data_IF_835189315581
#
_entry.id   IF_835189315581
#
_cell.length_a   1.000
_cell.length_b   1.000
_cell.length_c   1.000
_cell.angle_alpha   90.00
_cell.angle_beta   90.00
_cell.angle_gamma   90.00
#
_symmetry.space_group_name_H-M   'P 1'
#
loop_
_entity.id
_entity.type
_entity.pdbx_description
1 polymer ?
#
# COMPACT_ATOMS: atom_id res chain seq x y z
N UNK A 1 -40.78 5.89 -27.31
CA UNK A 1 -40.02 5.61 -26.26
C UNK A 1 -39.77 4.65 -25.55
N UNK A 2 -38.64 4.11 -26.38
CA UNK A 2 -38.59 3.02 -26.36
C UNK A 2 -37.11 2.56 -24.47
N UNK A 3 -37.91 1.94 -23.85
CA UNK A 3 -37.29 1.39 -22.39
C UNK A 3 -36.60 0.42 -22.99
N UNK A 4 -34.94 0.36 -23.09
CA UNK A 4 -34.02 -0.92 -22.96
C UNK A 4 -34.41 -1.18 -21.97
N UNK A 5 -34.98 -2.29 -21.64
CA UNK A 5 -34.96 -3.02 -20.60
C UNK A 5 -33.44 -3.90 -20.71
N UNK A 6 -32.45 -3.08 -19.91
CA UNK A 6 -31.44 -4.13 -19.48
C UNK A 6 -31.48 -5.56 -19.30
N UNK A 7 -30.67 -6.40 -20.00
CA UNK A 7 -30.35 -8.21 -20.01
C UNK A 7 -30.81 -7.96 -17.78
N UNK A 8 -31.85 -9.24 -18.13
CA UNK A 8 -32.60 -9.44 -16.89
C UNK A 8 -31.55 -10.66 -16.15
N UNK A 9 -31.13 -9.83 -14.74
CA UNK A 9 -29.88 -10.74 -14.52
C UNK A 9 -30.26 -11.56 -13.53
N UNK A 10 -29.82 -12.90 -14.44
CA UNK A 10 -30.70 -13.67 -13.65
C UNK A 10 -29.32 -14.57 -12.73
N UNK A 11 -29.81 -14.79 -11.38
CA UNK A 11 -29.69 -15.25 -10.45
C UNK A 11 -30.02 -17.14 -11.05
N UNK A 12 -28.89 -18.18 -10.74
CA UNK A 12 -28.45 -19.10 -11.12
C UNK A 12 -27.97 -20.21 -9.87
N UNK A 13 -28.55 -21.26 -10.03
CA UNK A 13 -27.81 -22.42 -9.61
C UNK A 13 -27.75 -23.73 -10.17
N UNK A 14 -26.49 -24.05 -10.30
CA UNK A 14 -26.62 -25.30 -11.40
C UNK A 14 -25.58 -26.13 -10.61
N UNK A 15 -25.11 -27.13 -11.11
CA UNK A 15 -24.04 -28.09 -10.25
C UNK A 15 -24.56 -28.87 -9.32
N UNK A 16 -24.33 -29.89 -8.45
CA UNK A 16 -24.03 -30.49 -7.35
C UNK A 16 -25.18 -30.92 -6.61
N UNK A 17 -25.43 -31.39 -5.11
CA UNK A 17 -27.04 -31.28 -4.73
C UNK A 17 -26.61 -30.50 -3.43
N UNK A 18 -28.33 -30.25 -2.98
CA UNK A 18 -28.94 -29.96 -2.15
C UNK A 18 -29.61 -30.95 -1.19
N UNK A 19 -29.15 -30.91 0.13
CA UNK A 19 -30.18 -31.48 0.72
C UNK A 19 -30.59 -30.58 2.32
N UNK A 20 -31.91 -30.79 2.30
CA UNK A 20 -32.78 -29.73 3.39
C UNK A 20 -33.65 -30.37 4.44
N UNK A 21 -32.94 -30.61 5.80
CA UNK A 21 -33.65 -31.29 6.51
C UNK A 21 -34.40 -29.79 7.17
N UNK A 22 -35.37 -29.90 7.64
CA UNK A 22 -36.64 -28.50 8.52
C UNK A 22 -37.85 -29.45 9.02
N UNK A 23 -37.62 -28.74 10.21
CA UNK A 23 -38.15 -28.82 11.23
C UNK A 23 -39.21 -27.45 12.17
N UNK A 24 -40.87 -27.21 12.10
CA UNK A 24 -40.99 -26.68 12.59
C UNK A 24 -41.80 -26.93 13.83
N UNK A 25 -41.94 -26.27 15.18
CA UNK A 25 -42.31 -26.18 16.42
C UNK A 25 -42.70 -25.51 16.95
N UNK A 26 -43.78 -25.80 17.56
CA UNK A 26 -44.63 -24.41 18.79
C UNK A 26 -45.71 -23.85 18.08
N UNK A 27 -46.32 -24.14 17.19
CA UNK A 27 -47.21 -23.64 16.35
C UNK A 27 -48.66 -23.89 17.08
N UNK A 28 -48.80 -23.09 17.79
CA UNK A 28 -50.37 -22.67 18.55
C UNK A 28 -51.47 -21.94 17.72
N UNK A 29 -52.61 -22.57 17.74
CA UNK A 29 -53.73 -21.93 17.10
C UNK A 29 -54.15 -20.57 17.18
N UNK A 30 -53.81 -19.64 18.12
CA UNK A 30 -53.23 -18.44 17.98
C UNK A 30 -52.12 -18.19 18.06
N UNK A 31 -52.22 -17.13 17.24
CA UNK A 31 -50.88 -15.84 16.66
C UNK A 31 -50.30 -15.27 17.70
N UNK A 32 -50.23 -15.84 19.25
CA UNK A 32 -49.21 -15.48 20.10
C UNK A 32 -47.76 -16.37 20.39
N UNK A 33 -46.77 -15.76 19.70
CA UNK A 33 -46.07 -16.17 19.72
C UNK A 33 -44.77 -16.73 18.22
N UNK A 34 -43.58 -16.64 18.21
CA UNK A 34 -42.93 -17.10 16.46
C UNK A 34 -42.80 -18.38 17.32
N UNK A 35 -42.97 -19.59 15.62
CA UNK A 35 -42.69 -20.62 15.78
C UNK A 35 -41.18 -20.62 15.95
N UNK A 36 -40.63 -22.08 16.53
CA UNK A 36 -39.47 -22.32 16.43
C UNK A 36 -38.74 -23.01 15.32
N UNK A 37 -37.93 -22.21 14.61
CA UNK A 37 -37.41 -23.19 13.60
C UNK A 37 -35.84 -23.87 13.69
N UNK A 38 -35.88 -25.48 12.83
CA UNK A 38 -34.41 -25.73 13.30
C UNK A 38 -34.58 -26.47 11.63
N UNK A 39 -33.35 -26.34 10.94
CA UNK A 39 -32.90 -27.14 10.06
C UNK A 39 -31.57 -27.27 9.48
N UNK A 40 -31.23 -27.47 8.62
CA UNK A 40 -29.92 -28.07 8.24
C UNK A 40 -30.45 -28.28 6.88
N UNK A 41 -29.06 -27.78 5.88
CA UNK A 41 -28.84 -27.35 4.95
C UNK A 41 -27.53 -27.62 4.65
N UNK A 42 -27.30 -28.82 3.86
CA UNK A 42 -26.40 -29.28 2.90
C UNK A 42 -26.08 -29.01 1.47
N UNK A 43 -24.97 -28.41 1.17
CA UNK A 43 -24.54 -28.06 -0.64
C UNK A 43 -23.44 -28.92 -0.77
N UNK A 44 -23.54 -29.65 -1.38
CA UNK A 44 -22.34 -30.21 -2.01
C UNK A 44 -22.02 -30.10 -3.60
N UNK A 45 -20.29 -29.45 -4.08
CA UNK A 45 -20.43 -29.28 -5.14
C UNK A 45 -21.14 -27.90 -5.85
N UNK A 46 -21.86 -27.31 -5.12
CA UNK A 46 -23.11 -26.57 -5.84
C UNK A 46 -22.31 -25.32 -6.72
N UNK A 47 -22.80 -24.80 -7.52
CA UNK A 47 -22.19 -23.28 -8.37
C UNK A 47 -23.56 -22.38 -8.36
N UNK A 48 -23.53 -21.26 -7.85
CA UNK A 48 -23.88 -20.30 -7.68
C UNK A 48 -23.91 -18.90 -8.48
N UNK A 49 -24.64 -18.60 -9.04
CA UNK A 49 -24.36 -16.95 -9.96
C UNK A 49 -25.17 -15.72 -8.69
N UNK A 50 -24.33 -15.17 -8.55
CA UNK A 50 -25.15 -14.24 -8.21
C UNK A 50 -24.76 -13.12 -8.05
N UNK A 51 -25.20 -12.26 -9.24
CA UNK A 51 -25.44 -10.44 -9.35
C UNK A 51 -25.21 -9.98 -7.71
N UNK A 52 -24.28 -9.20 -7.48
CA UNK A 52 -23.43 -8.09 -8.79
C UNK A 52 -22.36 -8.51 -8.97
N UNK A 53 -21.48 -10.07 -8.32
CA UNK A 53 -20.43 -10.79 -8.21
C UNK A 53 -19.80 -11.06 -9.68
N UNK A 54 -18.69 -10.31 -10.38
CA UNK A 54 -18.26 -10.69 -11.64
C UNK A 54 -17.96 -12.10 -11.78
N UNK A 55 -17.68 -12.60 -11.42
CA UNK A 55 -17.34 -14.44 -11.17
C UNK A 55 -18.86 -15.04 -10.38
N UNK A 56 -18.64 -16.06 -10.76
CA UNK A 56 -19.89 -17.26 -10.13
C UNK A 56 -18.92 -17.75 -9.11
N UNK A 57 -19.67 -18.26 -7.83
CA UNK A 57 -19.35 -19.09 -7.07
C UNK A 57 -19.45 -20.47 -7.59
N UNK A 58 -18.14 -21.05 -7.50
CA UNK A 58 -18.34 -22.40 -7.83
C UNK A 58 -17.48 -23.88 -6.70
N UNK A 59 -17.40 -24.85 -7.06
CA UNK A 59 -17.33 -25.97 -5.85
C UNK A 59 -17.85 -25.70 -4.29
N UNK A 60 -19.27 -25.03 -4.36
CA UNK A 60 -19.69 -24.83 -2.90
C UNK A 60 -19.82 -25.85 -2.27
N UNK A 61 -19.01 -26.26 -1.21
CA UNK A 61 -19.47 -27.02 -0.21
C UNK A 61 -19.55 -26.53 1.13
N UNK A 62 -20.46 -26.70 1.87
CA UNK A 62 -21.54 -26.08 2.57
C UNK A 62 -22.46 -26.56 3.10
N UNK A 63 -22.11 -26.95 4.85
CA UNK A 63 -23.39 -27.47 5.96
C UNK A 63 -23.47 -25.80 6.17
N UNK A 64 -25.25 -25.59 6.50
CA UNK A 64 -26.01 -24.73 6.98
C UNK A 64 -26.31 -25.30 8.12
N UNK A 65 -26.72 -24.33 9.49
CA UNK A 65 -27.65 -24.82 10.53
C UNK A 65 -27.88 -23.81 10.92
N UNK A 66 -29.90 -24.07 11.30
CA UNK A 66 -30.08 -23.27 12.42
C UNK A 66 -31.14 -23.58 13.63
N UNK A 67 -30.26 -22.92 14.33
CA UNK A 67 -31.21 -23.38 15.84
C UNK A 67 -31.40 -22.66 16.57
N UNK A 68 -33.11 -21.98 16.60
CA UNK A 68 -33.71 -20.97 17.53
C UNK A 68 -33.44 -19.74 16.37
N UNK A 69 -32.54 -18.87 16.87
CA UNK A 69 -31.57 -17.65 16.19
C UNK A 69 -30.15 -17.63 16.39
N UNK A 70 -29.77 -18.95 16.14
CA UNK A 70 -28.38 -19.14 16.02
C UNK A 70 -28.44 -19.72 14.50
N UNK A 71 -27.61 -18.97 13.39
CA UNK A 71 -27.47 -19.75 12.22
C UNK A 71 -25.63 -19.97 12.09
N UNK A 72 -25.75 -20.98 11.87
CA UNK A 72 -23.84 -21.65 11.80
C UNK A 72 -23.78 -21.77 10.04
N UNK A 73 -22.60 -21.28 9.60
CA UNK A 73 -21.85 -21.93 8.13
C UNK A 73 -20.82 -22.76 8.61
N UNK A 74 -20.86 -24.16 8.11
CA UNK A 74 -19.46 -24.49 8.16
C UNK A 74 -18.70 -25.28 6.61
N UNK A 75 -18.43 -23.93 5.96
CA UNK A 75 -18.11 -24.20 4.31
C UNK A 75 -16.35 -25.18 4.47
N UNK A 76 -16.26 -26.15 3.84
CA UNK A 76 -15.31 -27.11 3.59
C UNK A 76 -14.80 -26.52 2.20
N UNK A 77 -15.45 -25.91 1.19
CA UNK A 77 -14.58 -25.61 0.36
C UNK A 77 -15.61 -24.16 -0.63
N UNK A 78 -15.02 -23.25 -1.68
CA UNK A 78 -15.46 -22.15 -2.17
C UNK A 78 -14.65 -21.90 -3.43
N UNK A 79 -15.44 -21.78 -4.00
CA UNK A 79 -14.00 -20.98 -5.51
C UNK A 79 -14.81 -19.75 -6.39
N UNK A 80 -14.40 -18.98 -6.31
CA UNK A 80 -14.76 -17.77 -6.75
C UNK A 80 -13.58 -16.64 -7.97
N UNK A 81 -13.85 -16.71 -9.20
CA UNK A 81 -12.29 -16.68 -10.07
C UNK A 81 -11.32 -17.25 -9.46
N UNK A 82 -10.32 -16.33 -9.08
CA UNK A 82 -8.69 -16.95 -8.61
C UNK A 82 -9.05 -16.84 -7.20
N UNK A 83 -9.94 -16.47 -6.18
CA UNK A 83 -9.90 -16.54 -5.12
C UNK A 83 -10.43 -18.54 -4.29
N UNK A 84 -9.81 -18.80 -3.26
CA UNK A 84 -10.29 -20.08 -3.44
C UNK A 84 -10.54 -20.57 -1.91
N UNK A 85 -11.27 -21.04 -1.25
CA UNK A 85 -11.23 -20.87 -0.09
C UNK A 85 -11.62 -22.65 0.49
N UNK A 86 -10.61 -22.98 1.68
CA UNK A 86 -10.72 -24.20 2.10
C UNK A 86 -11.31 -24.80 3.10
N UNK A 87 -11.55 -23.55 4.32
CA UNK A 87 -12.33 -23.57 4.89
C UNK A 87 -13.02 -22.64 5.80
N UNK A 88 -13.83 -22.28 6.42
CA UNK A 88 -14.83 -21.15 6.67
C UNK A 88 -16.12 -21.40 7.56
N UNK A 89 -16.00 -20.36 8.52
CA UNK A 89 -17.13 -20.92 9.76
C UNK A 89 -17.60 -19.54 10.18
N UNK A 90 -18.70 -19.38 9.81
CA UNK A 90 -19.64 -18.19 10.07
C UNK A 90 -20.23 -18.61 10.89
N UNK A 91 -20.54 -18.05 12.06
CA UNK A 91 -21.82 -17.84 13.50
C UNK A 91 -22.09 -16.90 13.12
N UNK A 92 -23.43 -16.84 13.36
CA UNK A 92 -24.61 -15.88 13.50
C UNK A 92 -25.35 -16.14 14.75
N UNK A 93 -25.51 -15.22 15.71
CA UNK A 93 -26.54 -15.05 16.86
C UNK A 93 -27.35 -14.34 16.70
N UNK A 94 -28.94 -14.32 16.60
CA UNK A 94 -29.93 -13.02 16.49
C UNK A 94 -29.79 -12.41 15.54
N UNK A 95 -30.83 -12.08 15.00
CA UNK A 95 -31.15 -11.39 14.10
C UNK A 95 -31.44 -9.27 13.73
N UNK A 96 -31.87 -9.01 14.83
CA UNK A 96 -31.96 -8.08 14.90
C UNK A 96 -30.71 -6.83 15.95
N UNK A 97 -30.03 -7.48 16.26
CA UNK A 97 -28.34 -7.13 16.64
C UNK A 97 -27.93 -8.41 16.51
N UNK A 98 -27.36 -8.55 15.08
CA UNK A 98 -26.03 -10.17 15.12
C UNK A 98 -24.88 -9.73 15.65
N UNK A 99 -24.68 -10.81 16.74
CA UNK A 99 -23.25 -11.01 16.96
C UNK A 99 -23.02 -12.11 15.88
N UNK A 100 -21.88 -11.64 15.47
CA UNK A 100 -21.35 -12.52 14.29
C UNK A 100 -19.70 -13.35 14.56
N UNK A 101 -19.45 -14.24 13.62
CA UNK A 101 -17.83 -14.53 14.55
C UNK A 101 -17.60 -15.24 12.71
N UNK A 102 -16.26 -15.09 12.47
CA UNK A 102 -16.52 -15.29 11.10
C UNK A 102 -14.86 -15.47 11.15
N UNK A 103 -14.31 -17.02 10.39
CA UNK A 103 -12.75 -17.46 10.46
C UNK A 103 -13.04 -17.97 9.00
N UNK A 104 -12.11 -17.87 8.23
CA UNK A 104 -11.52 -18.06 6.72
C UNK A 104 -10.20 -18.09 6.81
N UNK A 105 -10.11 -19.49 6.16
CA UNK A 105 -8.66 -20.03 5.34
C UNK A 105 -8.84 -20.04 4.19
N UNK A 106 -8.40 -19.67 3.55
CA UNK A 106 -7.87 -19.13 1.80
C UNK A 106 -6.76 -19.98 1.86
N UNK A 107 -6.57 -20.27 0.17
CA UNK A 107 -5.39 -20.95 -0.44
C UNK A 107 -4.85 -19.44 -0.87
N UNK A 108 -5.91 -19.36 -1.54
CA UNK A 108 -5.69 -17.97 -2.31
C UNK A 108 -7.05 -16.96 -2.27
N UNK A 109 -6.65 -15.15 -2.65
CA UNK A 109 -6.97 -14.51 -2.57
C UNK A 109 -7.32 -13.09 -3.65
N UNK A 110 -8.12 -13.04 -4.16
CA UNK A 110 -8.12 -12.33 -5.08
C UNK A 110 -9.23 -10.97 -5.24
N UNK A 111 -8.38 -9.47 -4.09
CA UNK A 111 -9.88 -8.39 -4.27
C UNK A 111 -10.60 -8.43 -5.83
N UNK A 112 -10.01 -8.39 -7.03
CA UNK A 112 -10.39 -8.32 -7.96
C UNK A 112 -11.60 -9.12 -8.26
N UNK A 113 -11.31 -9.98 -7.63
CA UNK A 113 -12.59 -11.45 -8.04
C UNK A 113 -14.04 -10.76 -7.72
N UNK A 114 -13.77 -9.39 -7.18
CA UNK A 114 -15.10 -9.08 -6.22
C UNK A 114 -15.46 -7.85 -6.55
N UNK A 115 -14.91 -7.14 -7.43
CA UNK A 115 -15.04 -5.82 -8.23
C UNK A 115 -15.28 -5.83 -9.68
N UNK A 116 -16.56 -5.10 -10.05
CA UNK A 116 -17.04 -5.50 -11.60
C UNK A 116 -16.18 -4.24 -12.36
N UNK A 117 -15.00 -3.56 -11.83
CA UNK A 117 -13.92 -2.96 -12.83
C UNK A 117 -13.04 -2.87 -12.18
N UNK A 118 -11.42 -3.44 -12.76
CA UNK A 118 -10.47 -3.47 -11.92
C UNK A 118 -9.83 -1.63 -11.70
N UNK A 119 -8.83 -1.26 -10.44
CA UNK A 119 -8.71 -0.12 -10.47
C UNK A 119 -9.14 1.09 -9.96
N UNK A 120 -10.85 0.52 -10.18
CA UNK A 120 -12.00 1.65 -9.76
C UNK A 120 -12.31 1.24 -8.80
N UNK A 121 -12.32 0.83 -7.35
CA UNK A 121 -12.83 0.79 -6.27
C UNK A 121 -13.69 1.33 -6.09
N UNK A 122 -15.12 1.42 -5.19
CA UNK A 122 -15.84 2.04 -4.46
C UNK A 122 -16.32 1.65 -3.19
N UNK A 123 -15.84 1.93 -2.18
CA UNK A 123 -16.58 1.52 -0.82
C UNK A 123 -17.81 1.54 -0.67
N UNK A 124 -18.32 0.08 -0.51
CA UNK A 124 -19.12 -0.16 0.42
C UNK A 124 -19.81 0.79 1.40
N UNK A 125 -20.96 1.36 1.64
CA UNK A 125 -21.83 1.98 2.47
C UNK A 125 -23.18 1.01 3.12
N UNK A 126 -22.57 0.86 4.81
CA UNK A 126 -22.89 0.15 5.14
C UNK A 126 -24.02 0.56 6.27
N UNK A 127 -24.89 0.95 5.49
CA UNK A 127 -26.36 1.51 6.52
C UNK A 127 -26.75 1.11 7.48
N UNK A 128 -26.82 1.98 8.43
CA UNK A 128 -27.29 1.70 9.69
C UNK A 128 -28.61 0.89 10.13
N UNK A 129 -29.38 0.98 8.86
CA UNK A 129 -30.97 -0.10 8.96
C UNK A 129 -30.59 -1.39 8.63
N UNK A 130 -29.78 -1.95 8.23
CA UNK A 130 -29.23 -3.06 7.40
C UNK A 130 -28.49 -3.54 8.68
N UNK A 131 -28.53 -5.62 8.39
CA UNK A 131 -28.10 -6.47 9.03
C UNK A 131 -26.70 -6.35 9.51
N UNK A 132 -25.82 -5.72 8.60
CA UNK A 132 -24.35 -5.67 8.99
C UNK A 132 -24.32 -3.87 9.44
N UNK A 133 -25.18 -2.85 9.79
CA UNK A 133 -25.29 -1.89 10.44
C UNK A 133 -25.63 -2.11 11.80
N UNK A 134 -26.18 -3.36 12.02
CA UNK A 134 -26.32 -3.73 13.74
C UNK A 134 -25.55 -4.74 13.95
N UNK A 135 -24.62 -5.23 13.19
CA UNK A 135 -23.86 -6.52 13.65
C UNK A 135 -22.51 -5.74 14.80
N UNK A 136 -22.43 -6.71 15.24
CA UNK A 136 -21.07 -6.85 16.14
C UNK A 136 -20.39 -7.92 15.91
N UNK A 137 -18.91 -8.20 15.79
CA UNK A 137 -18.69 -9.42 15.60
C UNK A 137 -16.87 -8.94 14.90
N UNK A 138 -16.32 -10.48 15.86
CA UNK A 138 -14.93 -10.40 15.17
C UNK A 138 -14.69 -11.12 13.68
N UNK A 139 -13.46 -11.42 13.06
CA UNK A 139 -13.02 -11.76 12.59
C UNK A 139 -11.66 -12.32 12.11
N UNK A 140 -11.68 -13.30 11.64
CA UNK A 140 -10.38 -14.11 11.68
C UNK A 140 -9.83 -14.57 9.92
N UNK A 141 -8.99 -13.71 9.14
CA UNK A 141 -8.82 -14.73 7.66
C UNK A 141 -7.24 -14.54 7.38
N UNK A 142 -6.77 -15.84 6.98
CA UNK A 142 -5.91 -16.19 6.74
C UNK A 142 -5.77 -16.62 5.18
N UNK A 143 -4.73 -16.19 4.39
CA UNK A 143 -4.22 -16.72 2.94
C UNK A 143 -3.09 -16.97 2.57
N UNK A 144 -2.76 -18.35 1.74
CA UNK A 144 -1.59 -18.62 1.32
C UNK A 144 -1.15 -17.33 0.40
N UNK A 145 -1.63 -16.78 -0.26
CA UNK A 145 -1.52 -16.12 -1.91
C UNK A 145 -2.56 -14.55 -1.39
N UNK A 146 -2.42 -13.79 -1.89
CA UNK A 146 -3.34 -12.77 -1.49
C UNK A 146 -2.90 -11.57 -2.67
N UNK A 147 -3.65 -11.20 -3.84
CA UNK A 147 -4.11 -10.11 -4.41
C UNK A 147 -4.67 -9.20 -4.21
N UNK A 148 -4.08 -7.96 -3.60
CA UNK A 148 -5.06 -6.86 -2.95
C UNK A 148 -4.83 -5.74 -3.78
N UNK A 149 -4.88 -5.94 -5.08
CA UNK A 149 -4.40 -4.65 -6.46
C UNK A 149 -2.91 -4.55 -6.68
N UNK A 150 -2.83 -3.63 -6.19
CA UNK A 150 -1.37 -3.00 -5.98
C UNK A 150 -0.61 -3.83 -4.90
N UNK A 151 -0.95 -3.90 -4.21
CA UNK A 151 0.02 -4.99 -3.26
C UNK A 151 -0.15 -6.38 -3.50
N UNK A 152 0.80 -7.17 -3.49
CA UNK A 152 0.50 -8.62 -4.16
C UNK A 152 1.37 -9.15 -2.74
N UNK A 153 1.40 -10.38 -2.37
CA UNK A 153 2.02 -10.84 -1.38
C UNK A 153 1.32 -12.65 -0.86
N UNK A 154 2.22 -12.99 -0.10
CA UNK A 154 1.55 -14.58 0.45
C UNK A 154 2.02 -14.20 2.21
N UNK A 155 0.56 -15.35 2.77
CA UNK A 155 0.48 -15.09 4.31
C UNK A 155 0.27 -14.74 4.60
N UNK A 156 -1.06 -13.81 3.88
CA UNK A 156 -2.27 -12.93 4.68
C UNK A 156 -2.48 -13.63 5.86
N UNK A 157 -2.58 -12.67 6.73
CA UNK A 157 -3.44 -13.10 8.44
C UNK A 157 -3.68 -11.74 8.75
N UNK A 158 -5.01 -11.42 9.08
CA UNK A 158 -6.04 -10.49 9.57
C UNK A 158 -7.00 -10.92 10.40
N UNK A 159 -6.37 -10.23 11.53
CA UNK A 159 -7.59 -10.22 12.99
C UNK A 159 -8.17 -8.71 13.20
N UNK A 160 -9.61 -8.86 13.14
CA UNK A 160 -10.46 -7.62 12.80
C UNK A 160 -12.32 -7.64 14.01
N UNK A 161 -12.31 -6.69 13.89
CA UNK A 161 -13.70 -6.70 14.29
C UNK A 161 -14.65 -5.91 13.79
N UNK A 162 -15.60 -5.87 13.90
CA UNK A 162 -17.23 -5.31 12.86
C UNK A 162 -18.17 -4.39 14.27
N UNK A 163 -18.03 -3.69 13.93
CA UNK A 163 -19.26 -2.70 15.16
C UNK A 163 -20.14 -1.76 14.51
N UNK A 164 -21.08 -1.82 14.02
CA UNK A 164 -22.26 -1.00 13.94
C UNK A 164 -21.69 -0.26 12.06
N UNK A 165 -21.52 -0.78 11.09
CA UNK A 165 -20.61 -0.91 9.97
C UNK A 165 -19.14 -0.10 10.05
N UNK A 166 -18.85 -0.62 10.82
CA UNK A 166 -17.26 0.09 11.23
C UNK A 166 -16.82 -1.01 11.81
N UNK A 167 -15.25 -1.18 11.28
CA UNK A 167 -14.45 -1.93 10.80
C UNK A 167 -13.16 -1.70 11.36
N UNK A 168 -12.61 -2.59 12.30
CA UNK A 168 -11.57 -2.34 13.09
C UNK A 168 -10.24 -3.93 12.57
N UNK A 169 -9.35 -3.35 11.85
CA UNK A 169 -7.87 -4.53 11.79
C UNK A 169 -7.21 -4.16 13.41
N UNK A 170 -7.36 -4.65 14.19
CA UNK A 170 -6.16 -5.29 15.39
C UNK A 170 -4.61 -5.41 14.77
N UNK A 171 -4.37 -6.70 14.19
CA UNK A 171 -3.39 -6.95 13.31
C UNK A 171 -3.66 -7.31 12.15
N UNK A 172 -3.01 -7.08 10.68
CA UNK A 172 -3.16 -7.61 9.37
C UNK A 172 -1.25 -7.60 9.59
N UNK A 173 -1.15 -8.73 9.19
CA UNK A 173 0.39 -9.55 8.30
C UNK A 173 0.27 -10.12 6.93
N UNK A 174 1.19 -9.66 6.37
CA UNK A 174 1.43 -10.05 5.40
C UNK A 174 3.16 -9.88 4.74
N UNK A 175 3.53 -11.08 4.12
CA UNK A 175 4.23 -11.08 3.42
C UNK A 175 4.50 -10.52 2.42
N UNK A 176 5.31 -9.56 1.78
CA UNK A 176 4.99 -8.75 0.40
C UNK A 176 6.61 -8.29 0.09
N UNK A 177 6.21 -7.55 -1.35
CA UNK A 177 8.05 -7.02 -1.61
C UNK A 177 8.74 -8.00 -1.47
N UNK A 178 8.87 -9.22 -1.18
CA UNK A 178 10.13 -9.99 -0.16
C UNK A 178 10.34 -9.72 0.92
N UNK A 179 9.58 -8.79 1.64
CA UNK A 179 9.76 -8.49 3.23
C UNK A 179 8.59 -9.18 4.16
N UNK A 180 8.03 -7.92 5.04
CA UNK A 180 6.89 -8.02 5.64
C UNK A 180 6.55 -6.65 6.07
N UNK A 181 5.16 -7.01 6.14
CA UNK A 181 4.40 -5.73 6.92
C UNK A 181 3.42 -6.24 7.77
N UNK A 182 3.57 -5.16 8.86
CA UNK A 182 2.38 -5.18 10.11
C UNK A 182 1.76 -3.72 9.74
N UNK A 183 0.07 -4.05 9.88
CA UNK A 183 -0.67 -3.06 9.53
C UNK A 183 -1.91 -2.77 10.54
N UNK A 184 -2.57 -1.68 11.04
CA UNK A 184 -4.07 -1.32 11.78
C UNK A 184 -4.60 -0.31 10.60
N UNK A 185 -5.54 -0.98 11.02
CA UNK A 185 -6.59 0.12 9.91
C UNK A 185 -8.36 0.06 10.94
N UNK A 186 -8.44 0.93 10.50
CA UNK A 186 -10.09 2.08 10.99
C UNK A 186 -10.83 2.06 9.76
N UNK A 187 -12.02 1.47 9.45
CA UNK A 187 -12.45 1.51 8.19
C UNK A 187 -14.19 2.27 8.99
N UNK A 188 -14.55 3.38 8.70
CA UNK A 188 -16.24 3.50 9.02
C UNK A 188 -16.44 3.96 7.72
N UNK A 189 -17.80 2.61 7.39
CA UNK A 189 -18.33 2.57 6.57
C UNK A 189 -19.81 2.76 6.54
N UNK A 190 -20.07 3.67 8.08
CA UNK A 190 -21.49 3.62 8.46
C UNK A 190 -22.02 5.16 7.59
N UNK A 191 -21.14 5.68 7.11
CA UNK A 191 -21.19 6.99 6.21
C UNK A 191 -21.29 6.77 5.04
N UNK A 192 -21.95 8.01 4.17
CA UNK A 192 -22.04 8.22 2.90
C UNK A 192 -20.44 8.41 2.49
N UNK A 193 -19.51 8.82 2.87
CA UNK A 193 -17.88 9.01 2.92
C UNK A 193 -17.37 8.06 4.01
N UNK A 194 -17.19 7.25 3.60
CA UNK A 194 -16.17 6.70 4.21
C UNK A 194 -14.74 7.23 4.56
N UNK A 195 -14.41 7.23 6.13
CA UNK A 195 -13.09 7.49 6.39
C UNK A 195 -12.34 6.30 6.57
N UNK A 196 -11.00 6.17 6.19
CA UNK A 196 -9.91 5.54 6.46
C UNK A 196 -8.71 6.17 7.58
N UNK A 197 -8.35 5.02 8.19
CA UNK A 197 -7.25 5.25 9.04
C UNK A 197 -6.10 4.31 9.32
N UNK A 198 -5.17 4.42 8.51
CA UNK A 198 -4.11 3.13 8.86
C UNK A 198 -2.57 3.45 8.95
N UNK A 199 -2.27 3.15 10.34
CA UNK A 199 -0.70 2.72 10.21
C UNK A 199 -0.01 1.37 10.02
N UNK A 200 1.19 1.60 10.21
CA UNK A 200 1.92 0.24 10.04
C UNK A 200 3.10 0.30 9.41
N UNK A 201 4.01 -0.60 9.53
CA UNK A 201 5.27 -1.10 9.24
C UNK A 201 5.78 -1.93 8.16
N UNK A 202 6.68 -1.76 7.03
CA UNK A 202 6.91 -2.75 6.73
C UNK A 202 8.87 -2.69 7.12
N UNK A 203 8.51 -4.00 6.86
CA UNK A 203 10.33 -4.42 7.25
C UNK A 203 10.56 -4.94 6.51
N UNK A 204 12.19 -4.94 5.76
CA UNK A 204 12.99 -5.46 4.75
C UNK A 204 12.65 -5.57 3.92
N UNK A 205 11.29 -4.71 3.20
CA UNK A 205 11.26 -4.83 1.54
C UNK A 205 12.03 -4.46 0.77
N UNK A 206 11.80 -4.94 -0.74
CA UNK A 206 12.48 -4.34 -1.53
C UNK A 206 11.90 -2.97 -2.31
N UNK A 207 13.25 -2.09 -2.18
CA UNK A 207 12.93 -0.68 -2.19
C UNK A 207 12.46 -0.24 -4.07
N UNK A 208 12.55 -1.25 -5.29
CA UNK A 208 12.38 -1.16 -6.32
C UNK A 208 10.51 -1.32 -6.06
N UNK A 209 10.21 -2.26 -5.83
CA UNK A 209 8.59 -2.79 -5.42
C UNK A 209 8.04 -1.53 -5.11
N UNK A 210 8.55 -0.81 -3.73
CA UNK A 210 7.97 0.50 -2.90
C UNK A 210 8.18 1.28 -4.22
N UNK A 211 9.23 1.57 -5.12
CA UNK A 211 8.72 3.04 -5.78
C UNK A 211 7.87 2.60 -6.84
N UNK A 212 7.92 1.20 -7.48
CA UNK A 212 6.78 0.87 -8.39
C UNK A 212 5.11 1.20 -7.97
N UNK A 213 4.62 1.12 -6.94
CA UNK A 213 3.62 1.44 -6.02
C UNK A 213 3.59 3.34 -6.41
N UNK A 214 4.67 3.95 -6.46
CA UNK A 214 4.44 5.36 -6.62
C UNK A 214 4.43 5.66 -8.06
N UNK A 215 4.52 4.58 -8.96
CA UNK A 215 4.57 4.89 -10.37
C UNK A 215 5.72 5.06 -11.02
N UNK A 216 7.19 5.30 -10.22
CA UNK A 216 8.48 5.57 -10.90
C UNK A 216 8.89 4.15 -11.60
N UNK A 217 9.42 4.61 -12.75
CA UNK A 217 10.14 3.74 -13.16
C UNK A 217 11.33 2.95 -12.63
N UNK A 218 11.12 1.75 -11.60
CA UNK A 218 12.59 1.62 -10.72
C UNK A 218 13.49 0.78 -11.07
N UNK A 219 13.35 0.47 -12.00
CA UNK A 219 14.47 -1.34 -12.31
C UNK A 219 15.79 -1.11 -11.93
N UNK A 220 15.82 -0.23 -11.23
CA UNK A 220 17.19 0.43 -10.82
C UNK A 220 17.84 0.84 -9.82
N UNK A 221 16.87 0.61 -8.34
CA UNK A 221 17.07 0.97 -7.00
C UNK A 221 17.21 -0.38 -6.28
N UNK A 222 18.41 -1.13 -5.85
CA UNK A 222 18.73 -2.66 -5.06
C UNK A 222 18.91 -2.12 -3.48
N UNK A 223 18.37 -3.18 -3.27
CA UNK A 223 18.20 -2.36 -1.67
C UNK A 223 16.71 -2.94 -0.59
N UNK A 224 17.23 -3.28 0.64
CA UNK A 224 16.05 -3.29 1.29
C UNK A 224 15.60 -1.76 2.16
N UNK A 225 14.39 -1.94 2.24
CA UNK A 225 14.03 -0.77 3.52
C UNK A 225 12.92 -1.35 3.95
N UNK A 226 13.20 -0.20 5.32
CA UNK A 226 12.11 -0.43 6.31
C UNK A 226 10.91 1.16 6.03
N UNK A 227 9.59 0.60 6.50
CA UNK A 227 8.58 1.95 6.25
C UNK A 227 7.89 2.20 7.17
N UNK A 228 7.54 3.24 7.82
CA UNK A 228 6.41 3.45 9.05
C UNK A 228 5.87 4.37 8.39
N UNK A 229 4.33 4.47 8.72
CA UNK A 229 3.55 5.11 7.79
C UNK A 229 2.05 5.62 9.06
N UNK A 230 1.66 6.30 8.94
CA UNK A 230 0.54 6.95 9.17
C UNK A 230 -0.33 8.02 8.57
N UNK A 231 -1.90 7.10 8.09
CA UNK A 231 -2.10 7.54 6.89
C UNK A 231 -4.12 8.21 7.13
N UNK A 232 -4.36 8.73 7.10
CA UNK A 232 -5.88 8.93 7.31
C UNK A 232 -6.14 9.73 5.86
N UNK A 233 -7.33 8.95 5.25
CA UNK A 233 -8.21 9.61 3.79
C UNK A 233 -9.99 9.48 4.33
N UNK A 234 -10.46 10.09 3.16
CA UNK A 234 -11.76 9.79 3.19
C UNK A 234 -12.19 10.22 1.69
N UNK A 235 -13.27 9.02 1.28
CA UNK A 235 -13.08 9.12 -0.20
C UNK A 235 -14.80 7.94 -0.34
N UNK A 236 -15.51 8.19 -1.54
CA UNK A 236 -16.32 6.93 -1.76
C UNK A 236 -15.84 6.23 -2.77
N UNK A 237 -14.47 6.24 -3.17
CA UNK A 237 -14.01 5.42 -4.37
C UNK A 237 -12.29 5.64 -4.38
N UNK A 238 -11.55 4.69 -4.90
CA UNK A 238 -9.86 4.82 -5.08
C UNK A 238 -9.29 5.85 -5.38
N UNK A 239 -10.10 7.24 -6.64
CA UNK A 239 -9.75 7.99 -6.64
C UNK A 239 -9.83 9.35 -5.51
N UNK A 240 -10.91 9.48 -4.87
CA UNK A 240 -11.29 10.42 -3.79
C UNK A 240 -10.34 9.70 -2.25
N UNK A 241 -9.92 8.62 -2.19
CA UNK A 241 -9.24 8.06 -1.22
C UNK A 241 -7.64 8.42 -1.22
N UNK A 242 -7.08 8.67 -2.79
CA UNK A 242 -5.46 8.65 -3.09
C UNK A 242 -5.59 10.19 -3.28
N UNK A 243 -6.74 11.32 -3.58
CA UNK A 243 -6.83 12.75 -3.54
C UNK A 243 -7.00 13.24 -2.31
N UNK A 244 -7.31 12.37 -1.03
CA UNK A 244 -7.45 12.92 0.30
C UNK A 244 -6.77 12.36 1.02
N UNK A 245 -5.65 11.31 0.69
CA UNK A 245 -4.70 10.95 2.06
C UNK A 245 -3.94 12.03 2.11
N UNK A 246 -3.68 11.78 3.58
CA UNK A 246 -2.91 12.91 4.81
C UNK A 246 -2.33 11.99 6.05
N UNK A 247 -0.91 12.29 6.14
CA UNK A 247 -0.38 11.83 7.13
C UNK A 247 1.28 12.06 6.92
N UNK A 248 1.93 11.10 7.52
CA UNK A 248 3.26 10.61 7.37
C UNK A 248 3.53 9.59 7.02
N UNK A 249 4.89 9.00 6.22
CA UNK A 249 5.47 8.37 5.78
C UNK A 249 6.93 8.32 6.16
N UNK A 250 7.80 7.68 6.72
CA UNK A 250 9.20 7.38 6.83
C UNK A 250 9.69 6.52 6.10
N UNK A 251 10.95 6.33 5.66
CA UNK A 251 11.29 5.00 5.07
C UNK A 251 13.03 5.38 5.13
N UNK A 252 13.76 4.03 5.50
CA UNK A 252 15.06 4.20 5.71
C UNK A 252 15.65 2.81 4.99
N UNK A 253 16.34 2.37 4.00
CA UNK A 253 17.09 1.38 3.31
C UNK A 253 18.92 1.57 3.85
N UNK A 254 19.36 0.53 4.03
CA UNK A 254 20.97 0.49 4.29
C UNK A 254 21.38 -0.45 2.91
N UNK A 255 22.57 -0.15 2.93
CA UNK A 255 23.75 -0.74 1.85
C UNK A 255 23.21 -1.54 0.87
N UNK A 256 22.84 -0.24 -0.31
CA UNK A 256 22.13 -0.83 -1.54
C UNK A 256 22.81 -0.40 -2.79
N UNK A 257 22.38 -0.33 -3.89
CA UNK A 257 23.25 0.15 -5.06
C UNK A 257 21.89 1.00 -6.32
N UNK A 258 22.39 1.88 -6.41
CA UNK A 258 21.54 2.85 -7.23
C UNK A 258 21.93 2.46 -8.80
N UNK A 259 21.60 1.75 -9.40
CA UNK A 259 22.09 1.37 -10.53
C UNK A 259 22.02 2.27 -11.91
N UNK A 260 20.85 2.87 -12.24
CA UNK A 260 20.22 3.73 -12.86
C UNK A 260 18.90 4.79 -12.86
N UNK A 261 19.24 5.48 -12.20
CA UNK A 261 17.75 6.22 -11.89
C UNK A 261 17.72 7.12 -12.55
N UNK A 262 16.69 7.68 -13.60
CA UNK A 262 16.51 8.52 -14.59
C UNK A 262 16.85 10.16 -14.08
N UNK A 263 16.86 10.25 -12.49
CA UNK A 263 16.95 11.34 -11.81
C UNK A 263 18.33 11.41 -11.94
N UNK A 264 19.33 10.87 -11.46
CA UNK A 264 20.70 10.74 -10.79
C UNK A 264 21.12 10.53 -12.19
N UNK A 265 20.89 9.66 -13.52
CA UNK A 265 21.87 9.82 -14.59
C UNK A 265 21.89 11.39 -15.32
N UNK A 266 20.57 11.96 -15.22
CA UNK A 266 20.79 13.09 -15.84
C UNK A 266 21.76 13.71 -14.61
N UNK A 267 21.40 13.69 -13.19
CA UNK A 267 22.98 14.92 -12.52
C UNK A 267 23.49 14.52 -13.00
N UNK A 268 24.07 13.14 -12.80
CA UNK A 268 25.75 12.29 -13.31
C UNK A 268 26.15 13.41 -14.33
N UNK A 269 25.24 13.24 -15.72
CA UNK A 269 25.66 13.63 -16.45
C UNK A 269 25.62 15.53 -16.65
N UNK A 270 25.04 16.10 -16.34
CA UNK A 270 24.94 17.72 -15.76
C UNK A 270 25.91 17.59 -15.29
N UNK A 271 26.97 17.63 -14.09
CA UNK A 271 27.56 17.49 -13.52
C UNK A 271 29.22 16.60 -13.74
N UNK A 272 29.12 16.25 -14.86
CA UNK A 272 29.78 15.08 -15.18
C UNK A 272 30.64 14.45 -14.45
N UNK A 273 29.93 14.04 -13.82
CA UNK A 273 30.69 13.06 -12.20
C UNK A 273 30.81 11.46 -12.62
N UNK A 274 30.93 10.96 -14.18
CA UNK A 274 31.31 10.10 -14.50
C UNK A 274 32.69 10.19 -14.83
N UNK A 275 33.18 11.32 -15.32
CA UNK A 275 34.67 11.44 -15.49
C UNK A 275 35.38 12.03 -14.13
N UNK A 276 34.98 12.68 -13.41
CA UNK A 276 35.25 13.14 -11.89
C UNK A 276 35.68 11.65 -11.53
N UNK A 277 34.79 10.56 -11.03
CA UNK A 277 35.02 9.82 -10.18
C UNK A 277 35.49 8.56 -10.89
N UNK A 278 35.92 8.78 -12.06
CA UNK A 278 36.79 7.62 -13.07
C UNK A 278 38.09 7.15 -12.48
N UNK A 279 38.22 5.90 -12.17
CA UNK A 279 39.57 5.03 -11.66
C UNK A 279 39.22 4.88 -9.75
N UNK A 280 37.95 5.60 -9.28
CA UNK A 280 37.40 5.61 -7.97
C UNK A 280 35.99 5.02 -7.67
N UNK A 281 35.26 5.14 -8.87
CA UNK A 281 33.91 4.47 -8.66
C UNK A 281 33.49 4.09 -9.94
N UNK A 282 33.39 3.12 -10.83
CA UNK A 282 32.48 3.25 -12.03
C UNK A 282 31.02 3.17 -11.64
N UNK A 283 30.43 4.42 -11.80
CA UNK A 283 29.24 4.83 -11.28
C UNK A 283 28.34 4.02 -12.81
N UNK A 284 28.90 4.32 -14.05
CA UNK A 284 28.40 3.51 -15.38
C UNK A 284 28.14 2.45 -15.32
N UNK A 285 28.96 1.43 -14.75
CA UNK A 285 28.75 -0.13 -14.74
C UNK A 285 27.90 -0.73 -13.39
N UNK A 286 28.87 0.20 -12.30
CA UNK A 286 27.99 -0.70 -10.58
C UNK A 286 27.18 0.25 -10.35
N UNK A 287 27.13 1.42 -10.74
CA UNK A 287 26.03 2.04 -10.03
C UNK A 287 26.45 3.01 -8.54
N UNK A 288 25.70 3.69 -8.10
CA UNK A 288 25.84 4.18 -6.88
C UNK A 288 25.27 3.66 -6.03
N UNK A 289 26.67 3.04 -5.14
CA UNK A 289 26.50 2.14 -3.70
C UNK A 289 26.08 3.13 -2.25
N UNK A 290 25.02 2.90 -1.76
CA UNK A 290 24.75 3.58 -0.68
C UNK A 290 24.86 3.09 0.70
N UNK A 291 25.47 3.88 1.87
CA UNK A 291 25.37 3.32 3.31
C UNK A 291 24.01 3.15 3.56
N UNK A 292 23.60 4.62 3.09
CA UNK A 292 21.93 4.93 3.73
C UNK A 292 21.02 5.59 2.67
N UNK A 293 19.62 5.28 2.66
CA UNK A 293 18.99 6.28 1.77
C UNK A 293 17.40 6.78 2.87
N UNK A 294 17.53 7.54 3.06
CA UNK A 294 15.89 7.96 3.89
C UNK A 294 15.41 9.15 3.33
N UNK A 295 14.48 9.69 4.02
CA UNK A 295 13.54 10.44 4.26
C UNK A 295 12.28 10.22 4.91
N UNK A 296 11.69 11.47 5.34
CA UNK A 296 10.47 11.80 5.53
C UNK A 296 9.43 12.56 5.10
N UNK A 297 8.05 12.43 4.90
CA UNK A 297 7.65 12.77 4.04
C UNK A 297 6.03 13.06 4.66
N UNK A 298 5.46 14.40 4.59
CA UNK A 298 4.15 14.94 5.74
C UNK A 298 3.58 15.12 3.83
N UNK A 299 2.22 14.28 4.07
CA UNK A 299 1.20 14.14 3.02
C UNK A 299 -0.13 14.92 3.43
N UNK A 300 -0.38 15.87 2.51
CA UNK A 300 -1.44 16.65 2.84
C UNK A 300 -2.07 16.06 1.23
N UNK A 301 -3.54 16.29 1.77
CA UNK A 301 -4.17 15.91 0.28
C UNK A 301 -4.02 15.68 -0.98
N UNK A 302 -3.37 14.10 -0.74
CA UNK A 302 -2.74 13.77 -1.84
C UNK A 302 -1.11 14.39 -2.24
N UNK A 303 -0.52 15.45 -1.70
CA UNK A 303 0.95 16.10 -1.78
C UNK A 303 1.71 15.84 -0.93
N UNK A 304 2.65 15.00 -1.47
CA UNK A 304 3.81 14.64 -0.14
C UNK A 304 4.92 15.85 -0.63
N UNK A 305 5.38 16.51 0.76
CA UNK A 305 6.31 16.98 1.12
C UNK A 305 7.50 16.62 1.51
N UNK A 306 9.37 16.22 1.66
CA UNK A 306 10.11 16.30 2.02
C UNK A 306 11.04 17.11 2.43
N UNK A 307 11.85 17.20 3.62
CA UNK A 307 12.80 18.47 3.79
C UNK A 307 14.39 17.73 4.36
N UNK A 308 14.21 16.50 4.18
CA UNK A 308 15.43 15.56 4.85
C UNK A 308 15.47 14.54 4.30
N UNK A 309 15.50 14.60 3.11
CA UNK A 309 15.83 13.56 1.91
C UNK A 309 17.65 13.17 2.12
N UNK A 310 17.96 12.12 1.93
CA UNK A 310 19.30 11.95 2.37
C UNK A 310 19.68 10.49 1.32
N UNK A 311 20.80 10.55 0.46
CA UNK A 311 21.63 9.26 0.01
C UNK A 311 23.14 9.47 0.84
N UNK A 312 23.31 8.79 1.36
CA UNK A 312 24.70 9.08 2.21
C UNK A 312 25.52 7.40 1.30
N UNK A 313 26.35 8.12 0.60
CA UNK A 313 27.45 7.02 -0.30
C UNK A 313 28.59 7.14 -0.01
N UNK A 314 29.51 6.28 0.28
CA UNK A 314 31.08 6.53 0.28
C UNK A 314 31.52 7.42 -0.88
N UNK A 315 30.60 7.63 -2.13
CA UNK A 315 31.49 8.45 -3.14
C UNK A 315 31.19 10.06 -3.07
N UNK A 316 30.05 9.82 -2.06
CA UNK A 316 28.85 11.35 -2.39
C UNK A 316 28.03 11.37 -0.93
N UNK A 317 27.65 12.44 -0.99
CA UNK A 317 26.36 12.85 -0.21
C UNK A 317 25.49 13.43 -1.00
N UNK A 318 24.16 12.83 -1.15
CA UNK A 318 22.97 13.77 -1.48
C UNK A 318 21.98 14.28 -0.58
N UNK A 319 21.54 15.21 -0.47
CA UNK A 319 20.60 16.24 0.08
C UNK A 319 19.27 16.52 -0.53
N UNK A 320 17.63 16.28 -0.52
CA UNK A 320 16.94 17.01 -1.05
C UNK A 320 15.74 17.28 -0.30
N UNK A 321 15.13 18.17 -0.75
CA UNK A 321 13.75 18.92 -0.11
C UNK A 321 13.23 19.17 -1.39
N UNK A 322 12.07 18.75 -1.53
CA UNK A 322 10.73 19.22 -2.47
C UNK A 322 9.38 18.47 -2.13
N UNK A 323 8.44 18.67 -2.89
CA UNK A 323 7.07 18.25 -3.19
C UNK A 323 7.18 16.91 -4.26
N UNK A 324 5.67 15.93 -3.83
CA UNK A 324 5.01 15.14 -5.05
C UNK A 324 4.02 14.90 -5.22
N UNK A 325 3.18 15.58 -6.28
CA UNK A 325 1.89 15.25 -6.58
C UNK A 325 1.16 13.85 -6.89
N UNK A 326 0.74 13.41 -5.80
CA UNK A 326 -0.04 11.91 -6.14
C UNK A 326 -0.55 11.09 -7.37
N UNK A 327 -1.57 12.74 -7.84
CA UNK A 327 -2.67 12.99 -8.98
C UNK A 327 -1.85 13.06 -10.05
N UNK A 328 -1.23 14.28 -10.39
CA UNK A 328 -0.66 14.32 -11.80
C UNK A 328 1.06 13.95 -11.59
N UNK A 329 1.21 13.18 -10.51
CA UNK A 329 2.60 12.50 -10.77
C UNK A 329 3.99 13.55 -11.29
N UNK A 330 3.81 14.75 -10.66
CA UNK A 330 4.62 15.87 -10.97
C UNK A 330 5.35 15.50 -9.62
N UNK A 331 7.08 16.69 -9.66
CA UNK A 331 7.87 16.63 -8.50
C UNK A 331 8.28 17.60 -8.64
N UNK A 332 8.39 18.63 -7.82
CA UNK A 332 9.18 19.91 -7.51
C UNK A 332 10.06 19.65 -6.14
N UNK A 333 11.35 20.13 -6.03
CA UNK A 333 12.46 20.34 -5.38
C UNK A 333 14.18 20.69 -5.61
N UNK A 334 14.34 20.90 -4.56
CA UNK A 334 16.04 20.68 -4.92
C UNK A 334 16.79 19.70 -4.29
N UNK A 335 18.28 19.79 -5.10
CA UNK A 335 18.91 18.61 -4.27
C UNK A 335 20.20 19.36 -4.78
N UNK A 336 20.79 19.08 -3.03
CA UNK A 336 22.56 19.29 -3.13
C UNK A 336 23.20 17.89 -3.20
N UNK A 337 24.51 18.22 -3.97
CA UNK A 337 24.78 16.84 -4.25
C UNK A 337 26.75 17.78 -3.53
N UNK A 338 27.17 16.74 -2.87
CA UNK A 338 28.47 17.14 -2.27
C UNK A 338 29.37 15.93 -2.63
N UNK A 339 30.48 15.66 -3.43
CA UNK A 339 31.20 14.97 -3.44
C UNK A 339 31.89 14.43 -2.55
N UNK A 340 32.68 13.48 -1.99
CA UNK A 340 33.49 12.77 -0.82
C UNK A 340 34.71 12.84 -1.49
N UNK A 341 34.67 13.21 -2.48
CA UNK A 341 36.56 12.93 -3.11
C UNK A 341 37.11 14.30 -2.44
N UNK A 342 38.58 13.29 -1.87
CA UNK A 342 39.58 14.20 -1.32
C UNK A 342 40.01 15.29 -2.86
N UNK A 343 40.34 16.38 -2.54
CA UNK A 343 40.65 17.35 -3.67
C UNK A 343 41.80 16.85 -4.19
N UNK A 344 42.62 15.96 -4.99
CA UNK A 344 43.56 15.11 -5.31
C UNK A 344 43.27 16.99 -7.02
N UNK A 345 45.14 16.67 -7.00
CA UNK A 345 45.05 17.73 -7.96
C UNK A 345 44.91 17.52 -9.36
N UNK A 346 43.94 16.78 -9.59
CA UNK A 346 43.87 16.21 -10.90
C UNK A 346 42.33 16.88 -11.18
N UNK A 347 41.44 17.64 -10.70
CA UNK A 347 40.61 18.66 -10.49
C UNK A 347 40.91 19.70 -11.06
N UNK A 348 41.89 20.54 -11.30
CA UNK A 348 41.96 21.69 -12.44
C UNK A 348 41.45 21.75 -13.70
N UNK A 349 41.32 20.73 -14.10
CA UNK A 349 41.35 20.28 -15.99
C UNK A 349 39.48 20.29 -15.94
N UNK A 350 38.78 20.04 -14.79
CA UNK A 350 37.36 20.69 -15.08
C UNK A 350 36.46 21.68 -15.26
N UNK A 351 35.60 21.85 -16.67
CA UNK A 351 35.51 23.09 -17.11
C UNK A 351 34.14 23.47 -15.76
N UNK A 352 33.61 22.67 -15.54
CA UNK A 352 32.28 22.98 -14.05
C UNK A 352 32.42 23.51 -13.23
N UNK A 353 33.45 22.74 -12.59
CA UNK A 353 34.37 23.16 -11.69
C UNK A 353 35.12 24.38 -11.69
N UNK A 354 35.66 24.84 -12.78
CA UNK A 354 35.88 26.25 -12.81
C UNK A 354 34.22 27.24 -12.56
N UNK A 355 33.66 26.83 -12.72
CA UNK A 355 32.57 27.78 -12.56
C UNK A 355 31.88 27.78 -10.86
N UNK A 356 32.03 26.56 -10.58
CA UNK A 356 31.53 26.41 -8.90
C UNK A 356 32.73 27.25 -7.96
N UNK A 357 34.00 26.71 -8.55
CA UNK A 357 35.13 26.66 -7.30
C UNK A 357 35.44 28.87 -7.52
N UNK A 358 34.63 29.36 -8.45
CA UNK A 358 34.97 30.89 -8.17
C UNK A 358 33.76 31.82 -7.68
N UNK A 359 32.32 30.79 -7.10
CA UNK A 359 31.97 31.45 -6.10
C UNK A 359 33.22 30.86 -4.48
N UNK A 360 33.98 32.15 -4.19
CA UNK A 360 34.44 31.39 -2.64
C UNK A 360 34.06 31.84 -1.49
N UNK A 361 33.40 30.80 -0.89
CA UNK A 361 32.94 30.35 0.61
C UNK A 361 33.40 29.52 0.90
N UNK A 362 34.68 28.90 1.19
CA UNK A 362 35.11 27.69 2.43
C UNK A 362 34.53 26.19 1.62
N UNK A 363 35.26 25.72 1.26
CA UNK A 363 35.88 24.36 1.63
C UNK A 363 34.90 22.77 1.08
N UNK A 364 33.97 23.41 0.45
CA UNK A 364 33.29 21.76 -0.38
C UNK A 364 32.63 22.55 -1.53
N UNK A 365 33.28 21.13 -2.50
CA UNK A 365 32.42 20.85 -3.85
C UNK A 365 31.07 20.46 -3.81
N UNK A 366 30.01 21.54 -4.12
CA UNK A 366 28.33 21.03 -4.10
C UNK A 366 27.70 21.47 -5.06
N UNK A 367 27.50 20.74 -5.32
CA UNK A 367 26.39 21.31 -6.44
C UNK A 367 24.89 21.32 -6.30
N UNK A 368 24.27 22.37 -6.23
CA UNK A 368 22.43 22.60 -6.20
C UNK A 368 21.68 22.34 -7.56
N UNK A 369 21.06 21.19 -7.54
CA UNK A 369 19.93 20.95 -8.57
C UNK A 369 18.82 21.23 -8.55
N UNK A 370 18.30 21.90 -9.21
CA UNK A 370 16.30 22.32 -9.28
C UNK A 370 15.97 21.11 -9.99
N UNK A 371 14.55 20.44 -9.62
CA UNK A 371 14.02 19.23 -10.04
C UNK A 371 12.69 19.71 -10.18
N UNK A 372 11.74 19.26 -11.84
CA UNK A 372 10.96 19.71 -11.96
C UNK A 372 10.40 18.24 -12.95
N UNK A 373 8.41 18.36 -13.10
CA UNK A 373 8.16 17.81 -13.87
C UNK A 373 7.96 16.25 -13.71
N UNK A 374 7.79 15.56 -14.45
CA UNK A 374 7.06 14.34 -14.06
C UNK A 374 8.19 12.70 -12.99
N UNK A 375 7.35 12.47 -12.29
CA UNK A 375 8.31 11.42 -11.56
C UNK A 375 8.71 10.33 -12.44
N UNK A 376 8.35 10.01 -13.31
CA UNK A 376 8.95 8.98 -14.11
C UNK A 376 9.98 9.77 -14.89
N UNK A 377 10.00 11.11 -15.84
CA UNK A 377 10.99 11.54 -16.59
C UNK A 377 11.29 13.39 -15.92
N UNK A 378 11.78 13.43 -14.82
CA UNK A 378 12.12 14.52 -14.58
C UNK A 378 13.05 15.16 -15.12
N UNK A 379 12.79 16.53 -15.32
CA UNK A 379 13.79 17.69 -15.81
C UNK A 379 14.74 18.01 -14.22
N UNK A 380 16.26 18.16 -14.83
CA UNK A 380 17.23 18.35 -13.78
C UNK A 380 17.69 19.58 -14.83
N UNK A 381 18.03 20.73 -13.85
CA UNK A 381 18.81 22.35 -13.61
C UNK A 381 19.61 22.36 -12.65
N UNK A 382 20.73 23.15 -13.25
CA UNK A 382 21.87 23.83 -12.34
C UNK A 382 21.08 25.36 -11.75
N UNK A 383 21.08 25.22 -10.62
CA UNK A 383 20.56 26.22 -9.97
C UNK A 383 21.65 26.98 -9.02
N UNK A 384 21.48 28.00 -8.39
CA UNK A 384 22.52 29.21 -8.01
C UNK A 384 22.22 28.53 -6.10
N UNK A 385 23.42 28.46 -5.33
CA UNK A 385 23.32 28.80 -3.95
C UNK A 385 21.91 29.66 -3.55
N UNK A 386 22.06 30.62 -3.71
CA UNK A 386 20.77 31.84 -3.33
C UNK A 386 19.42 31.02 -3.00
N UNK A 387 19.10 30.20 -4.04
CA UNK A 387 17.66 29.55 -4.50
C UNK A 387 17.24 28.51 -2.84
N UNK A 388 18.58 28.56 -2.11
CA UNK A 388 18.33 26.94 -1.18
C UNK A 388 18.04 27.56 0.19
N UNK A 389 17.32 26.74 0.99
CA UNK A 389 16.77 27.10 2.44
C UNK A 389 18.03 26.88 3.23
N UNK A 390 18.93 27.70 4.08
CA UNK A 390 19.79 27.16 4.69
C UNK A 390 20.27 26.12 5.62
N UNK A 391 18.96 25.47 5.76
CA UNK A 391 18.48 23.90 6.84
C UNK A 391 19.67 22.87 5.87
N UNK A 392 19.31 22.56 4.63
CA UNK A 392 19.76 21.84 3.71
C UNK A 392 21.58 21.83 3.80
N UNK A 393 21.96 23.07 3.79
CA UNK A 393 23.48 23.08 3.89
C UNK A 393 24.42 22.63 5.17
N UNK A 394 23.21 23.59 6.41
CA UNK A 394 23.87 23.16 7.55
C UNK A 394 23.95 21.35 8.11
N UNK A 395 22.94 20.58 7.60
CA UNK A 395 22.85 19.12 7.69
C UNK A 395 23.84 18.12 6.96
N UNK A 396 24.31 19.30 5.82
CA UNK A 396 25.50 19.05 5.13
C UNK A 396 26.85 18.97 5.60
N UNK A 397 27.32 20.16 6.32
CA UNK A 397 28.25 20.65 7.40
C UNK A 397 28.13 19.84 8.15
N UNK A 398 27.02 19.45 9.31
CA UNK A 398 27.21 18.42 10.48
C UNK A 398 27.53 17.37 9.78
N UNK A 399 26.93 16.75 8.64
CA UNK A 399 27.00 15.20 8.52
C UNK A 399 28.66 15.09 8.22
N UNK A 400 29.59 16.10 7.41
CA UNK A 400 31.10 15.88 7.52
C UNK A 400 31.70 16.38 8.37
N UNK A 401 31.63 17.13 9.10
CA UNK A 401 32.41 18.11 10.41
C UNK A 401 32.09 17.00 11.28
N UNK A 402 31.20 16.06 11.86
CA UNK A 402 30.88 15.22 12.48
C UNK A 402 32.37 14.03 12.12
N UNK A 403 33.60 14.09 13.13
CA UNK A 403 35.04 13.48 13.15
C UNK A 403 34.09 12.16 13.77
N UNK A 404 34.48 11.49 12.93
CA UNK A 404 34.46 9.70 13.60
C UNK A 404 35.57 9.55 15.14
N UNK A 405 34.51 9.26 16.59
CA UNK A 405 35.22 9.17 17.41
C UNK A 405 35.13 7.57 17.28
N UNK A 406 35.76 6.47 17.28
CA UNK A 406 35.87 5.65 17.80
C UNK A 406 35.30 5.63 19.33
N UNK A 407 34.27 4.44 19.48
CA UNK A 407 34.28 4.26 20.81
C UNK A 407 34.70 3.01 21.12
N UNK A 408 35.93 3.04 22.17
CA UNK A 408 36.45 2.06 22.75
C UNK A 408 36.37 0.86 22.17
#
# INVERSE_FOLDING_TARGET
MNELKGPATKYGLSGGSIEANLSVSGLKGSIRGLPRLKGDVLLRGVSIVVPPLPNPISNLNLSASLQGERLEFDLSSLTCGGTVVKKGILTIAGLDNPALSLSLQLESFSITDFLKRPGMWRFPVIRQDSFLGKARGEFHVESGHADLGPLKGDRLAIDGSLREGRVFLSHARLELFKGSGEIRAFLDLSREVPEIRMEGTLTRVELRELLRLLGASPSSIEGRAEVVFDLHSSGRNSEEIIRGITGKVSFQGKDGVIKKWNLLSKIFGILNLYDLLRGKADLRKEGLPYRKISGTFSIKEGQLTTRDFLIDSPSMLVKGDGSIDLRDKKLEGYMVISPLVALDKTIEKLPVIRKILREKRKGFLHATLKITGSTSEPEVTLSTLETITGSLLDVIKRVITFPWSPRR
#
